data_IF_510697236739
#
_entry.id   IF_510697236739
#
_cell.length_a   1.000
_cell.length_b   1.000
_cell.length_c   1.000
_cell.angle_alpha   90.00
_cell.angle_beta   90.00
_cell.angle_gamma   90.00
#
_symmetry.space_group_name_H-M   'P 1'
#
loop_
_entity.id
_entity.type
_entity.pdbx_description
1 polymer ?
#
# COMPACT_ATOMS: atom_id res chain seq x y z
N UNK A 1 3.83 19.50 6.10
CA UNK A 1 2.34 19.41 6.75
C UNK A 1 2.03 18.24 5.38
N UNK A 2 2.57 17.26 4.90
CA UNK A 2 2.53 16.32 4.41
C UNK A 2 1.82 15.18 5.12
N UNK A 3 1.16 14.68 6.38
CA UNK A 3 1.44 13.44 6.87
C UNK A 3 -0.34 13.56 7.09
N UNK A 4 -1.43 14.48 6.94
CA UNK A 4 -2.83 14.35 7.10
C UNK A 4 -3.28 14.06 5.53
N UNK A 5 -2.92 14.43 4.21
CA UNK A 5 -3.39 13.85 3.21
C UNK A 5 -2.95 12.43 2.86
N UNK A 6 -1.92 11.59 3.26
CA UNK A 6 -1.35 10.42 3.64
C UNK A 6 -2.33 9.29 4.44
N UNK A 7 -2.43 9.60 5.47
CA UNK A 7 -3.06 9.22 6.23
C UNK A 7 -4.68 8.91 5.76
N UNK A 8 -5.19 10.38 5.52
CA UNK A 8 -6.38 10.08 4.69
C UNK A 8 -6.99 8.81 3.56
N UNK A 9 -5.91 9.13 3.08
CA UNK A 9 -5.91 8.15 1.85
C UNK A 9 -5.77 6.28 2.55
N UNK A 10 -4.71 6.39 3.39
CA UNK A 10 -5.12 5.51 3.73
C UNK A 10 -5.88 4.67 4.28
N UNK A 11 -6.60 5.57 5.14
CA UNK A 11 -8.13 4.98 5.87
C UNK A 11 -8.81 4.57 4.50
N UNK A 12 -8.89 5.31 3.35
CA UNK A 12 -9.96 5.18 2.31
C UNK A 12 -9.33 3.72 1.70
N UNK A 13 -8.45 3.00 2.03
CA UNK A 13 -7.73 2.49 1.24
C UNK A 13 -7.88 0.99 1.95
N UNK A 14 -7.78 1.51 3.19
CA UNK A 14 -8.24 0.17 4.02
C UNK A 14 -10.05 -0.47 4.07
N UNK A 15 -10.54 0.86 3.72
CA UNK A 15 -12.43 0.69 3.69
C UNK A 15 -12.44 -0.45 2.49
N UNK A 16 -11.47 0.50 1.20
CA UNK A 16 -11.75 -0.41 0.01
C UNK A 16 -11.12 -1.94 0.40
N UNK A 17 -9.92 -2.17 0.59
CA UNK A 17 -9.61 -3.59 1.28
C UNK A 17 -10.49 -4.42 1.40
N UNK A 18 -11.06 -3.66 2.73
CA UNK A 18 -11.95 -4.49 2.96
C UNK A 18 -13.65 -4.87 2.76
N UNK A 19 -13.94 -4.07 1.99
CA UNK A 19 -15.12 -4.42 1.04
C UNK A 19 -14.72 -5.68 -0.15
N UNK A 20 -13.30 -4.98 -0.62
CA UNK A 20 -13.12 -5.98 -1.77
C UNK A 20 -13.18 -7.73 -1.04
N UNK A 21 -12.42 -8.19 0.02
CA UNK A 21 -12.07 -9.11 0.51
C UNK A 21 -13.55 -9.69 1.53
N UNK A 22 -14.40 -8.84 1.87
CA UNK A 22 -15.92 -8.71 2.67
C UNK A 22 -16.61 -10.22 1.40
N UNK A 23 -16.76 -11.35 1.97
CA UNK A 23 -17.57 -12.26 1.60
C UNK A 23 -19.18 -11.52 1.49
N UNK A 24 -19.67 -10.80 2.28
CA UNK A 24 -20.98 -10.38 2.03
C UNK A 24 -21.20 -8.86 1.33
N UNK A 25 -20.32 -8.07 0.92
CA UNK A 25 -20.29 -7.35 -0.01
C UNK A 25 -20.91 -7.63 -1.60
N UNK A 26 -22.03 -6.68 -1.45
CA UNK A 26 -22.32 -7.24 -3.25
C UNK A 26 -21.31 -6.55 -4.38
N UNK A 27 -21.09 -7.43 -5.56
CA UNK A 27 -20.85 -7.61 -6.30
C UNK A 27 -20.29 -6.04 -6.84
N UNK A 28 -21.43 -4.99 -7.16
CA UNK A 28 -21.15 -3.17 -7.18
C UNK A 28 -20.35 -3.32 -6.33
N UNK A 29 -20.32 -3.09 -5.12
CA UNK A 29 -19.05 -2.41 -4.56
C UNK A 29 -18.05 -3.25 -4.10
N UNK A 30 -17.98 -4.12 -4.49
CA UNK A 30 -16.08 -4.96 -4.79
C UNK A 30 -15.78 -4.31 -6.24
N UNK A 31 -16.49 -4.29 -7.12
CA UNK A 31 -16.02 -4.03 -8.43
C UNK A 31 -15.38 -2.42 -8.08
N UNK A 32 -16.18 -1.60 -7.39
CA UNK A 32 -15.96 0.01 -7.45
C UNK A 32 -14.86 -0.10 -6.51
N UNK A 33 -14.70 -0.85 -5.39
CA UNK A 33 -13.40 -0.86 -4.63
C UNK A 33 -12.02 -1.28 -5.52
N UNK A 34 -12.17 -2.23 -5.80
CA UNK A 34 -11.47 -2.72 -7.15
C UNK A 34 -10.69 -1.63 -7.60
N UNK A 35 -11.97 -0.68 -8.30
CA UNK A 35 -11.15 0.05 -9.47
C UNK A 35 -11.03 1.04 -8.59
N UNK A 36 -11.04 1.39 -7.79
CA UNK A 36 -10.43 2.30 -6.59
C UNK A 36 -8.51 2.13 -6.60
N UNK A 37 -9.01 0.89 -6.27
CA UNK A 37 -7.54 0.44 -5.59
C UNK A 37 -6.40 0.27 -7.20
N UNK A 38 -6.65 0.02 -7.79
CA UNK A 38 -6.33 0.20 -9.53
C UNK A 38 -5.80 1.53 -9.55
N UNK A 39 -7.00 2.36 -9.86
CA UNK A 39 -6.55 3.88 -10.13
C UNK A 39 -5.57 4.25 -9.18
N UNK A 40 -5.39 4.16 -7.52
CA UNK A 40 -4.90 4.75 -7.26
C UNK A 40 -3.53 3.96 -7.29
N UNK A 41 -3.22 2.98 -7.51
CA UNK A 41 -1.67 2.08 -7.92
C UNK A 41 -1.53 2.88 -9.59
N UNK A 42 -1.87 3.52 -10.05
CA UNK A 42 -1.55 3.92 -11.09
C UNK A 42 -1.59 5.31 -11.26
N UNK A 43 -2.13 6.28 -10.56
CA UNK A 43 -2.45 7.45 -10.91
C UNK A 43 -1.51 8.58 -9.53
N UNK A 44 -1.76 7.91 -8.06
CA UNK A 44 -1.65 8.71 -6.79
C UNK A 44 -0.38 8.67 -6.76
N UNK A 45 0.01 9.92 -6.12
CA UNK A 45 2.07 10.32 -6.34
C UNK A 45 2.30 9.58 -5.10
N UNK A 46 1.17 9.40 -3.62
CA UNK A 46 1.24 8.84 -2.82
C UNK A 46 1.49 7.19 -2.15
N UNK A 47 2.00 6.70 -3.54
CA UNK A 47 2.00 5.23 -3.41
C UNK A 47 2.97 4.80 -2.77
N UNK A 48 4.38 5.23 -2.69
CA UNK A 48 5.23 4.69 -1.62
C UNK A 48 5.02 4.83 -0.44
N UNK A 49 4.65 6.52 0.09
CA UNK A 49 3.99 6.59 1.49
C UNK A 49 2.93 5.78 1.94
N UNK A 50 1.58 5.74 1.59
CA UNK A 50 0.68 4.78 2.09
C UNK A 50 1.11 3.56 2.08
N UNK A 51 2.02 2.95 0.86
CA UNK A 51 2.32 1.68 0.71
C UNK A 51 3.09 0.85 2.08
N UNK A 52 3.88 2.09 2.39
CA UNK A 52 4.49 1.90 3.91
C UNK A 52 3.70 1.86 4.99
N UNK A 53 2.83 2.78 5.34
CA UNK A 53 1.98 2.51 6.10
C UNK A 53 1.16 1.76 6.55
N UNK A 54 0.64 1.18 5.33
CA UNK A 54 -0.93 0.11 4.94
C UNK A 54 0.37 -0.91 5.40
N UNK A 55 1.73 -1.17 5.01
CA UNK A 55 2.34 -2.62 5.17
C UNK A 55 3.00 -3.13 6.84
N UNK A 56 2.63 -1.80 7.60
CA UNK A 56 3.19 -1.67 8.83
C UNK A 56 2.31 -3.04 9.48
N UNK A 57 2.89 -3.84 10.59
CA UNK A 57 2.96 -4.64 11.49
C UNK A 57 1.89 -4.35 12.29
N UNK A 58 1.29 -3.14 12.55
CA UNK A 58 -0.38 -3.00 13.06
C UNK A 58 -1.18 -3.54 12.47
N UNK A 59 -1.35 -3.56 11.01
CA UNK A 59 -2.61 -3.59 9.85
C UNK A 59 -2.99 -4.82 10.56
N UNK A 60 -3.89 -5.42 9.47
CA UNK A 60 -4.33 -6.76 9.75
C UNK A 60 -3.73 -7.54 8.20
N UNK A 61 -3.47 -8.17 8.23
CA UNK A 61 -3.03 -9.30 7.53
C UNK A 61 -2.87 -8.79 5.88
N UNK A 62 -4.55 -8.79 5.56
CA UNK A 62 -4.93 -8.60 4.04
C UNK A 62 -4.69 -7.13 3.51
N UNK A 63 -4.92 -5.94 4.65
CA UNK A 63 -4.17 -4.48 4.52
C UNK A 63 -3.16 -4.67 4.40
N UNK A 64 -1.83 -5.80 5.36
CA UNK A 64 -0.24 -5.59 5.41
C UNK A 64 -0.24 -5.79 3.57
N UNK A 65 -0.67 -7.00 2.83
CA UNK A 65 0.05 -7.79 1.66
C UNK A 65 -1.08 -6.64 0.72
N UNK A 66 -1.64 -5.92 0.94
CA UNK A 66 -1.92 -4.88 -0.04
C UNK A 66 -1.12 -3.95 0.00
N UNK A 67 -0.75 -3.56 1.18
CA UNK A 67 0.29 -2.20 1.25
C UNK A 67 1.66 -2.78 0.24
N UNK A 68 2.10 -3.97 0.51
CA UNK A 68 3.25 -4.46 -0.02
C UNK A 68 3.04 -4.83 -1.23
N UNK A 69 1.68 -5.34 -1.97
CA UNK A 69 1.27 -4.81 -3.46
C UNK A 69 1.62 -3.57 -3.89
N UNK A 70 1.27 -2.72 -3.01
CA UNK A 70 1.45 -1.29 -3.55
C UNK A 70 2.64 -0.99 -4.05
N UNK A 71 4.11 -1.27 -3.11
CA UNK A 71 5.32 -1.21 -3.20
C UNK A 71 5.70 -2.09 -4.34
N UNK A 72 5.35 -3.10 -4.85
CA UNK A 72 5.60 -4.17 -5.90
C UNK A 72 5.27 -3.25 -6.96
N UNK A 73 4.09 -2.82 -7.31
CA UNK A 73 3.84 -2.31 -8.39
C UNK A 73 4.36 -0.89 -8.92
N UNK A 74 5.05 -0.04 -7.37
CA UNK A 74 5.77 0.72 -7.86
C UNK A 74 7.30 0.38 -8.34
N UNK A 75 7.87 0.11 -7.65
CA UNK A 75 9.27 -0.90 -8.23
C UNK A 75 9.13 -1.44 -9.65
N UNK A 76 7.90 -2.01 -9.90
CA UNK A 76 7.95 -3.16 -11.07
C UNK A 76 7.59 -1.58 -12.29
N UNK A 77 6.86 -0.87 -12.28
CA UNK A 77 6.43 -0.21 -13.13
C UNK A 77 6.64 1.81 -13.45
N UNK A 78 6.89 2.06 -11.78
CA UNK A 78 7.69 3.45 -11.64
C UNK A 78 9.25 3.41 -11.32
N UNK A 79 9.94 2.54 -10.96
CA UNK A 79 11.10 2.57 -10.90
C UNK A 79 12.51 3.35 -11.92
N UNK A 80 12.36 3.09 -13.30
CA UNK A 80 12.76 3.95 -13.76
C UNK A 80 12.84 5.60 -13.96
N UNK A 81 11.65 5.65 -13.40
CA UNK A 81 11.48 6.95 -13.37
C UNK A 81 11.64 7.92 -12.41
N UNK A 82 12.03 6.70 -11.51
CA UNK A 82 11.76 7.49 -10.05
C UNK A 82 13.58 7.92 -9.42
N UNK A 83 13.30 8.83 -8.92
CA UNK A 83 14.57 9.60 -8.13
C UNK A 83 15.37 8.59 -7.04
N UNK A 84 16.65 8.73 -7.55
CA UNK A 84 17.83 7.56 -6.92
C UNK A 84 17.55 7.80 -5.10
N UNK A 85 17.44 9.13 -4.31
CA UNK A 85 16.89 9.10 -3.04
C UNK A 85 15.56 8.56 -2.65
N UNK A 86 14.84 8.52 -3.73
CA UNK A 86 13.73 7.41 -2.63
C UNK A 86 13.40 6.11 -3.29
N UNK A 87 14.96 5.98 -4.34
CA UNK A 87 15.19 4.43 -4.36
C UNK A 87 15.41 3.70 -3.21
N UNK A 88 16.38 4.61 -3.16
CA UNK A 88 17.20 4.48 -1.49
C UNK A 88 16.83 4.28 -0.42
N UNK A 89 15.86 5.17 -0.03
CA UNK A 89 14.55 5.27 0.99
C UNK A 89 13.56 4.16 0.81
N UNK A 90 12.98 3.55 -0.04
CA UNK A 90 12.10 2.45 -0.46
C UNK A 90 13.12 0.90 -0.28
N UNK A 91 14.13 1.30 -0.69
CA UNK A 91 15.09 0.09 -0.22
C UNK A 91 15.01 -0.31 1.16
N UNK A 92 15.73 0.85 1.99
CA UNK A 92 15.74 0.73 3.30
C UNK A 92 14.85 0.62 3.80
N UNK A 93 13.56 1.07 3.97
CA UNK A 93 12.15 0.73 4.32
C UNK A 93 12.15 -0.73 4.29
N UNK A 94 12.14 -1.08 2.92
CA UNK A 94 11.69 -2.60 2.22
C UNK A 94 12.77 -3.43 3.40
N UNK A 95 13.67 -3.19 3.45
CA UNK A 95 14.92 -3.92 4.25
C UNK A 95 14.27 -4.06 5.84
N UNK A 96 14.14 -2.65 6.24
CA UNK A 96 13.61 -2.72 7.84
C UNK A 96 12.14 -3.82 8.19
N UNK A 97 11.67 -3.83 7.02
CA UNK A 97 10.09 -4.28 7.27
C UNK A 97 10.89 -5.93 7.03
N UNK A 98 11.67 -6.43 6.42
CA UNK A 98 12.18 -7.28 6.78
C UNK A 98 12.90 -8.02 7.94
N UNK A 99 13.28 -7.00 8.27
CA UNK A 99 14.64 -7.40 9.24
C UNK A 99 13.54 -7.10 10.63
N UNK A 100 12.55 -7.32 11.00
CA UNK A 100 11.49 -7.16 11.83
C UNK A 100 10.57 -8.28 11.80
N UNK A 101 10.34 -9.28 10.73
CA UNK A 101 10.28 -10.34 10.50
C UNK A 101 11.49 -11.59 11.41
N UNK A 102 12.95 -11.31 11.53
CA UNK A 102 13.57 -11.71 11.90
C UNK A 102 13.78 -12.45 13.68
N UNK A 103 12.81 -11.37 14.36
CA UNK A 103 12.69 -11.27 15.16
C UNK A 103 11.36 -12.45 16.16
N UNK A 104 11.14 -13.55 15.41
CA UNK A 104 10.05 -14.20 15.54
C UNK A 104 9.91 -15.60 14.98
N UNK A 105 11.19 -16.08 14.30
CA UNK A 105 11.52 -17.52 14.49
C UNK A 105 12.92 -18.02 15.68
#
# INVERSE_FOLDING_TARGET
MMGEPVAEMCDQLVKAVNVMMDAESSQIYRLEALKFCEEFKEKCTFCVPCGLQLADKTQTAVVRHFGLQILEHVIKFRWNNMPQQEKVQLKNCAMGLLSTVSLFW
#
